data_IF_238113440740
#
_entry.id   IF_238113440740
#
_cell.length_a   1.000
_cell.length_b   1.000
_cell.length_c   1.000
_cell.angle_alpha   90.00
_cell.angle_beta   90.00
_cell.angle_gamma   90.00
#
_symmetry.space_group_name_H-M   'P 1'
#
loop_
_entity.id
_entity.type
_entity.pdbx_description
1 polymer ?
#
# COMPACT_ATOMS: atom_id res chain seq x y z
N UNK A 1 22.25 -58.37 9.20
CA UNK A 1 23.66 -57.46 9.50
C UNK A 1 23.58 -56.28 9.03
N UNK A 2 23.71 -55.23 9.88
CA UNK A 2 23.59 -53.47 9.19
C UNK A 2 24.92 -53.45 8.82
N UNK A 3 25.14 -52.71 7.15
CA UNK A 3 25.60 -51.71 7.01
C UNK A 3 25.36 -51.33 5.64
N UNK A 4 25.05 -50.05 5.05
CA UNK A 4 25.55 -49.51 4.13
C UNK A 4 25.91 -48.00 4.02
N UNK A 5 26.85 -47.37 3.53
CA UNK A 5 27.14 -46.28 3.77
C UNK A 5 26.59 -44.58 3.38
N UNK A 6 26.50 -43.78 3.82
CA UNK A 6 26.67 -42.37 3.81
C UNK A 6 26.78 -42.07 1.76
N UNK A 7 26.42 -41.46 1.63
CA UNK A 7 26.79 -40.07 0.56
C UNK A 7 25.28 -40.17 -0.79
N UNK A 8 24.56 -38.46 -0.96
CA UNK A 8 25.17 -37.70 -1.21
C UNK A 8 23.55 -36.73 -1.27
N UNK A 9 23.71 -35.27 -0.53
CA UNK A 9 22.94 -34.46 -1.09
C UNK A 9 23.04 -34.06 -2.84
N UNK A 10 21.67 -33.69 -3.24
CA UNK A 10 21.34 -33.04 -4.50
C UNK A 10 19.69 -33.13 -4.44
N UNK A 11 19.28 -32.50 -3.70
CA UNK A 11 18.06 -32.22 -4.31
C UNK A 11 17.93 -30.50 -5.00
N UNK A 12 18.06 -30.71 -6.11
CA UNK A 12 18.02 -29.42 -7.47
C UNK A 12 16.99 -28.83 -6.69
N UNK A 13 16.61 -27.70 -5.63
CA UNK A 13 15.94 -26.96 -5.52
C UNK A 13 16.26 -25.52 -6.13
N UNK A 14 15.98 -26.09 -7.66
CA UNK A 14 16.56 -25.17 -8.69
C UNK A 14 15.97 -23.36 -8.64
N UNK A 15 16.04 -22.82 -8.66
CA UNK A 15 16.34 -21.43 -8.58
C UNK A 15 14.79 -20.78 -7.22
N UNK A 16 15.58 -21.06 -5.99
CA UNK A 16 14.73 -19.92 -5.12
C UNK A 16 14.91 -18.43 -5.74
N UNK A 17 14.72 -17.79 -6.61
CA UNK A 17 14.35 -16.72 -6.60
C UNK A 17 13.86 -16.01 -5.93
N UNK A 18 14.46 -15.36 -4.58
CA UNK A 18 13.66 -14.64 -3.58
C UNK A 18 13.30 -13.60 -4.85
N UNK A 19 11.74 -13.79 -5.16
CA UNK A 19 11.27 -12.74 -5.60
C UNK A 19 11.10 -11.52 -4.12
N UNK A 20 11.77 -10.49 -3.87
CA UNK A 20 11.69 -9.78 -2.88
C UNK A 20 9.96 -9.00 -3.71
N UNK A 21 8.81 -9.52 -3.51
CA UNK A 21 7.56 -8.79 -3.81
C UNK A 21 7.46 -8.20 -2.36
N UNK A 22 7.90 -7.22 -2.30
CA UNK A 22 8.01 -5.63 -1.62
C UNK A 22 6.47 -6.16 -0.60
N UNK A 23 6.56 -6.67 0.45
CA UNK A 23 5.30 -6.94 1.30
C UNK A 23 5.04 -5.64 1.70
N UNK A 24 4.43 -4.95 0.91
CA UNK A 24 3.81 -3.68 1.61
C UNK A 24 2.50 -3.99 3.09
N UNK A 25 2.35 -3.47 3.99
CA UNK A 25 1.34 -3.33 4.84
C UNK A 25 0.02 -2.80 4.23
N UNK A 26 -0.63 -3.45 3.29
CA UNK A 26 -2.00 -2.71 2.75
C UNK A 26 -3.34 -2.58 4.09
N UNK A 27 -3.63 -1.66 3.86
CA UNK A 27 -4.20 -0.61 5.06
C UNK A 27 -5.22 -0.67 4.66
N UNK A 28 -6.88 -1.03 4.33
CA UNK A 28 -7.87 -0.85 3.79
C UNK A 28 -8.48 0.18 5.35
N UNK A 29 -9.14 1.18 4.69
CA UNK A 29 -9.90 2.39 5.04
C UNK A 29 -10.92 2.93 4.80
N UNK A 30 -11.86 3.36 5.33
CA UNK A 30 -13.32 3.77 4.51
C UNK A 30 -14.07 4.90 6.01
N UNK A 31 -14.87 5.22 6.03
CA UNK A 31 -15.49 6.02 7.40
C UNK A 31 -15.35 7.42 7.73
N UNK A 32 -15.51 7.07 8.81
CA UNK A 32 -15.03 8.70 9.49
C UNK A 32 -14.15 8.29 10.47
N UNK A 33 -13.16 9.07 10.26
CA UNK A 33 -11.48 9.57 10.82
C UNK A 33 -11.66 9.63 11.87
N UNK A 34 -10.58 9.13 12.97
CA UNK A 34 -10.81 9.75 14.57
C UNK A 34 -9.30 10.52 14.56
N UNK A 35 -8.49 11.00 15.57
CA UNK A 35 -7.27 11.86 15.80
C UNK A 35 -6.31 10.63 15.12
N UNK A 36 -5.52 10.24 13.98
CA UNK A 36 -4.57 9.47 13.94
C UNK A 36 -3.56 10.05 13.12
N UNK A 37 -2.40 9.29 12.43
CA UNK A 37 -1.30 9.59 12.16
C UNK A 37 -1.21 8.28 11.01
N UNK A 38 -1.21 8.24 9.77
CA UNK A 38 -1.33 7.20 8.61
C UNK A 38 0.72 7.37 8.49
N UNK A 39 1.31 5.98 8.62
CA UNK A 39 2.58 6.17 8.81
C UNK A 39 2.79 4.68 7.43
N UNK A 40 4.64 5.50 7.17
CA UNK A 40 5.13 4.65 6.22
C UNK A 40 4.85 3.29 6.36
N UNK A 41 5.18 2.80 7.43
CA UNK A 41 4.87 0.89 7.84
C UNK A 41 3.44 0.85 7.71
N UNK A 42 2.44 1.33 7.38
CA UNK A 42 1.01 1.09 6.92
C UNK A 42 0.69 1.71 5.57
N UNK A 43 1.79 2.14 4.64
CA UNK A 43 1.57 1.92 3.51
C UNK A 43 1.31 0.98 2.50
N UNK A 44 0.73 1.00 1.69
CA UNK A 44 -0.49 1.62 1.21
C UNK A 44 -1.44 1.93 1.86
N UNK A 45 -2.11 2.92 2.04
CA UNK A 45 -3.07 2.81 2.33
C UNK A 45 -4.42 3.19 1.21
N UNK A 46 -5.67 1.89 1.47
CA UNK A 46 -7.17 1.75 0.25
C UNK A 46 -8.01 2.42 0.62
N UNK A 47 -8.27 3.78 0.32
CA UNK A 47 -9.68 3.99 0.16
C UNK A 47 -10.67 2.84 -0.11
N UNK A 48 -10.90 2.51 0.49
CA UNK A 48 -12.46 1.52 -0.25
C UNK A 48 -13.73 1.73 -0.25
N UNK A 49 -13.76 2.96 0.46
CA UNK A 49 -15.26 3.59 0.45
C UNK A 49 -14.98 4.96 1.18
N UNK A 50 -16.12 5.85 0.85
CA UNK A 50 -15.52 7.39 1.16
C UNK A 50 -14.96 7.44 2.82
N UNK A 51 -14.23 8.61 2.74
CA UNK A 51 -13.61 8.59 3.61
C UNK A 51 -14.10 10.01 4.32
N UNK A 52 -14.00 10.37 5.65
CA UNK A 52 -14.13 11.50 6.39
C UNK A 52 -13.78 11.63 7.15
N UNK A 53 -13.09 13.11 7.26
CA UNK A 53 -12.21 13.37 7.80
C UNK A 53 -12.94 14.83 9.40
N UNK A 54 -13.86 14.67 10.35
CA UNK A 54 -14.58 15.69 10.86
C UNK A 54 -13.83 16.87 11.15
N UNK A 55 -14.59 17.75 11.66
CA UNK A 55 -14.48 18.97 11.79
C UNK A 55 -13.55 18.74 13.30
N UNK A 56 -12.61 19.07 14.02
CA UNK A 56 -11.98 18.80 15.04
C UNK A 56 -10.96 17.86 15.20
N UNK A 57 -10.84 17.10 13.92
CA UNK A 57 -9.54 15.78 13.74
C UNK A 57 -8.73 16.09 12.99
N UNK A 58 -7.63 15.62 13.81
CA UNK A 58 -6.35 15.74 12.66
C UNK A 58 -6.27 14.64 11.91
N UNK A 59 -6.15 14.40 10.59
CA UNK A 59 -5.67 13.24 10.24
C UNK A 59 -3.86 13.64 9.44
N UNK A 60 -3.23 13.53 10.67
CA UNK A 60 -1.68 13.36 9.71
C UNK A 60 -0.91 12.45 9.16
N UNK A 61 -0.65 12.27 7.63
CA UNK A 61 -0.05 11.63 6.67
C UNK A 61 1.65 11.69 6.71
N UNK A 62 2.50 10.97 7.63
CA UNK A 62 3.94 10.82 7.26
C UNK A 62 4.78 10.92 5.74
N UNK A 63 5.85 11.54 5.96
CA UNK A 63 6.72 11.75 4.47
C UNK A 63 6.69 10.23 3.95
N UNK A 64 6.51 10.24 2.39
CA UNK A 64 6.59 8.62 2.01
C UNK A 64 5.20 7.87 2.32
N UNK A 65 3.86 8.58 2.35
CA UNK A 65 2.67 7.58 2.56
C UNK A 65 1.80 7.87 1.04
N UNK A 66 1.82 6.52 0.57
CA UNK A 66 0.90 6.62 -0.40
C UNK A 66 -0.73 6.18 0.04
N UNK A 67 -1.43 6.57 -0.59
CA UNK A 67 -2.83 6.83 -0.54
C UNK A 67 -3.41 6.51 -1.79
N UNK A 68 -3.92 5.15 -1.74
CA UNK A 68 -4.06 4.96 -3.00
C UNK A 68 -6.52 4.72 -2.88
N UNK A 69 -6.77 4.82 -4.37
CA UNK A 69 -8.34 5.34 -4.22
C UNK A 69 -9.22 4.28 -4.75
N UNK A 70 -9.63 3.44 -4.49
CA UNK A 70 -10.53 2.50 -4.74
C UNK A 70 -11.41 2.65 -5.56
N UNK A 71 -11.59 2.87 -7.25
CA UNK A 71 -12.53 2.87 -7.98
C UNK A 71 -13.23 4.84 -7.60
N UNK A 72 -14.26 5.40 -7.61
CA UNK A 72 -14.33 6.46 -7.31
C UNK A 72 -14.65 7.09 -6.11
N UNK A 73 -14.29 6.44 -4.74
CA UNK A 73 -13.67 7.08 -3.74
C UNK A 73 -13.28 8.24 -3.71
N UNK A 74 -13.78 8.64 -2.57
CA UNK A 74 -12.95 10.38 -2.30
C UNK A 74 -12.65 10.41 -0.49
N UNK A 75 -11.37 11.48 -0.28
CA UNK A 75 -11.83 11.96 0.95
C UNK A 75 -12.26 13.12 1.25
N UNK A 76 -13.11 13.25 2.12
CA UNK A 76 -13.93 14.55 2.22
C UNK A 76 -12.99 14.95 3.81
N UNK A 77 -12.56 16.26 3.54
CA UNK A 77 -11.92 17.30 4.58
C UNK A 77 -12.70 18.12 5.57
N UNK A 78 -13.40 17.50 6.31
CA UNK A 78 -14.26 19.08 7.42
C UNK A 78 -12.92 19.46 8.30
N UNK A 79 -12.01 18.78 8.95
CA UNK A 79 -11.23 18.77 9.80
C UNK A 79 -9.80 19.26 9.34
N UNK A 80 -8.39 18.72 9.84
CA UNK A 80 -7.30 18.84 9.06
C UNK A 80 -6.77 17.84 8.32
N UNK A 81 -6.01 17.51 7.35
CA UNK A 81 -5.48 17.13 6.27
C UNK A 81 -3.61 17.43 6.45
N UNK A 82 -3.24 17.25 7.43
CA UNK A 82 -1.50 17.36 7.79
C UNK A 82 -0.72 16.13 7.15
N UNK A 83 -0.12 17.00 5.93
CA UNK A 83 0.49 16.33 4.91
C UNK A 83 2.15 16.92 5.27
N UNK A 84 2.79 15.52 5.81
CA UNK A 84 4.26 15.71 6.47
C UNK A 84 5.31 15.57 4.93
N UNK A 85 4.77 15.43 3.83
CA UNK A 85 5.53 15.32 2.35
C UNK A 85 7.00 15.86 1.90
N UNK A 86 7.72 15.48 1.65
CA UNK A 86 9.20 16.45 1.20
C UNK A 86 9.21 15.89 -0.20
N UNK A 87 10.28 16.50 -0.62
CA UNK A 87 11.03 16.37 -2.49
C UNK A 87 11.54 14.99 -2.23
N UNK A 88 12.13 14.13 -1.18
CA UNK A 88 12.38 12.91 -1.54
C UNK A 88 11.89 12.40 -0.93
N UNK A 89 10.61 12.18 -0.24
CA UNK A 89 10.11 11.08 -0.06
C UNK A 89 8.37 12.18 -0.05
N UNK A 90 7.60 12.57 -1.11
CA UNK A 90 6.48 13.12 -1.03
C UNK A 90 5.46 11.89 -0.70
N UNK A 91 4.33 12.75 -0.27
CA UNK A 91 3.24 12.22 -0.07
C UNK A 91 2.01 11.41 -1.76
N UNK A 92 1.77 10.85 -1.99
CA UNK A 92 1.33 10.49 -3.15
C UNK A 92 -0.42 9.69 -3.11
N UNK A 93 -1.17 10.55 -3.56
CA UNK A 93 -2.19 10.35 -3.75
C UNK A 93 -2.58 9.65 -5.25
N UNK A 94 -3.15 8.51 -5.19
CA UNK A 94 -3.14 7.80 -6.71
C UNK A 94 -4.08 6.66 -6.42
N UNK A 95 -4.64 5.95 -7.75
CA UNK A 95 -5.48 5.02 -7.84
C UNK A 95 -4.88 4.06 -7.50
N UNK A 96 -5.89 2.86 -7.06
CA UNK A 96 -5.68 1.34 -6.82
C UNK A 96 -4.76 0.66 -7.75
N UNK A 97 -5.39 0.95 -9.11
CA UNK A 97 -4.38 0.68 -9.87
C UNK A 97 -3.07 1.06 -10.58
N UNK A 98 -2.52 1.63 -9.66
CA UNK A 98 -1.15 2.34 -9.73
C UNK A 98 0.09 1.55 -9.10
N UNK A 99 0.33 0.58 -9.90
CA UNK A 99 1.79 0.04 -9.45
C UNK A 99 2.86 0.95 -9.43
N UNK A 100 3.05 2.06 -9.84
CA UNK A 100 4.19 2.59 -9.57
C UNK A 100 4.50 3.13 -8.08
N UNK A 101 3.60 3.46 -7.53
CA UNK A 101 3.45 3.70 -6.19
C UNK A 101 2.83 3.06 -5.07
N UNK A 102 3.51 1.96 -3.99
CA UNK A 102 3.01 1.69 -3.12
C UNK A 102 2.76 -0.21 -3.59
N UNK A 103 3.10 -0.55 -4.89
CA UNK A 103 3.05 -1.92 -5.63
C UNK A 103 1.76 -2.27 -6.24
N UNK A 104 1.41 -3.38 -6.58
CA UNK A 104 0.04 -3.58 -6.97
C UNK A 104 -0.65 -4.36 -6.38
N UNK A 105 -1.94 -3.27 -5.75
CA UNK A 105 -2.76 -3.38 -4.80
C UNK A 105 -4.24 -4.29 -5.40
N UNK A 106 -4.54 -4.30 -6.86
CA UNK A 106 -5.42 -4.90 -7.59
C UNK A 106 -5.29 -6.15 -8.13
N UNK A 107 -4.03 -6.88 -7.78
CA UNK A 107 -2.87 -8.10 -8.15
C UNK A 107 -3.40 -8.28 -9.48
N UNK A 108 -3.24 -7.18 -10.19
CA UNK A 108 -3.40 -7.67 -11.95
C UNK A 108 -2.63 -7.72 -12.71
N UNK A 109 -1.07 -7.68 -11.86
CA UNK A 109 0.08 -6.51 -12.66
C UNK A 109 0.12 -6.02 -13.36
N UNK A 110 0.44 -5.36 -14.70
CA UNK A 110 0.65 -4.58 -15.63
C UNK A 110 -0.70 -4.74 -16.39
N UNK A 111 -1.25 -5.50 -15.88
CA UNK A 111 -3.26 -5.28 -16.90
C UNK A 111 -4.23 -4.38 -17.09
N UNK A 112 -4.07 -3.53 -15.37
CA UNK A 112 -4.98 -2.34 -15.70
C UNK A 112 -3.70 -0.88 -15.20
N UNK A 113 -3.86 0.30 -15.84
CA UNK A 113 -3.32 1.12 -16.11
C UNK A 113 -4.18 2.24 -15.29
N UNK A 114 -3.60 3.10 -14.41
CA UNK A 114 -4.48 4.36 -13.39
C UNK A 114 -4.94 5.51 -14.75
N UNK A 115 -6.19 6.10 -14.68
CA UNK A 115 -6.64 6.61 -15.44
C UNK A 115 -7.12 7.77 -14.91
N UNK A 116 -7.25 9.00 -15.58
CA UNK A 116 -7.97 10.47 -15.33
C UNK A 116 -9.13 9.87 -14.71
N UNK A 117 -9.89 10.23 -13.41
CA UNK A 117 -11.25 9.97 -12.99
C UNK A 117 -11.04 8.94 -12.46
N UNK A 118 -10.31 7.91 -11.85
CA UNK A 118 -10.41 6.67 -11.06
C UNK A 118 -9.96 7.30 -9.84
N UNK A 119 -9.61 8.62 -9.45
CA UNK A 119 -9.97 8.98 -8.13
C UNK A 119 -10.53 10.78 -8.06
N UNK A 120 -10.77 11.10 -7.42
CA UNK A 120 -11.35 12.54 -6.81
C UNK A 120 -10.56 13.80 -5.58
#
# INVERSE_FOLDING_TARGET
MRYCRLLLIFVAVSFFDIIIDRAFAETEVSGTVADTIWTTAGSPYIVKGNLIIPENVTLGLESGVVVKFNNTHYIRVNGILDMQGTSDNPVVFTSWKDDSAGGDTNNDADTTVPSPGDWY
#
